data_IF_026046855034
#
_entry.id   IF_026046855034
#
_cell.length_a   1.000
_cell.length_b   1.000
_cell.length_c   1.000
_cell.angle_alpha   90.00
_cell.angle_beta   90.00
_cell.angle_gamma   90.00
#
_symmetry.space_group_name_H-M   'P 1'
#
loop_
_entity.id
_entity.type
_entity.pdbx_description
1 polymer ?
#
# COMPACT_ATOMS: atom_id res chain seq x y z
N UNK A 1 -16.03 -14.10 9.99
CA UNK A 1 -14.94 -14.68 9.51
C UNK A 1 -15.68 -14.98 8.07
N UNK A 2 -16.48 -15.13 7.76
CA UNK A 2 -17.47 -15.48 6.56
C UNK A 2 -17.23 -14.66 5.46
N UNK A 3 -16.69 -13.68 5.54
CA UNK A 3 -16.69 -12.39 4.77
C UNK A 3 -15.08 -12.87 4.01
N UNK A 4 -14.46 -13.05 5.50
CA UNK A 4 -13.12 -13.17 4.65
C UNK A 4 -12.40 -14.65 4.45
N UNK A 5 -12.99 -15.63 4.58
CA UNK A 5 -12.96 -16.52 3.65
C UNK A 5 -13.53 -16.63 2.45
N UNK A 6 -14.27 -15.71 2.34
CA UNK A 6 -14.95 -15.62 0.49
C UNK A 6 -14.34 -14.22 0.09
N UNK A 7 -13.59 -14.03 0.42
CA UNK A 7 -12.45 -12.48 -0.07
C UNK A 7 -11.48 -13.70 -0.49
N UNK A 8 -11.33 -12.77 -1.89
CA UNK A 8 -9.53 -13.59 -2.92
C UNK A 8 -8.64 -12.39 -2.13
N UNK A 9 -8.56 -11.31 -1.35
CA UNK A 9 -7.33 -10.27 -1.09
C UNK A 9 -8.19 -9.51 0.46
N UNK A 10 -7.20 -9.85 1.36
CA UNK A 10 -7.34 -9.16 2.80
C UNK A 10 -6.52 -7.56 2.47
N UNK A 11 -6.87 -6.24 2.73
CA UNK A 11 -6.12 -5.41 2.53
C UNK A 11 -5.68 -4.78 4.33
N UNK A 12 -4.80 -5.00 4.96
CA UNK A 12 -5.24 -3.87 6.21
C UNK A 12 -3.93 -3.08 6.27
N UNK A 13 -4.11 -2.05 6.93
CA UNK A 13 -3.26 -0.71 7.67
C UNK A 13 -2.34 -1.09 8.83
N UNK A 14 -1.50 -0.32 9.16
CA UNK A 14 -1.25 -0.58 10.72
C UNK A 14 -1.59 -0.37 11.59
N UNK A 15 -2.97 0.70 11.44
CA UNK A 15 -3.50 1.56 12.55
C UNK A 15 -4.57 0.13 12.87
N UNK A 16 -4.45 -1.07 12.74
CA UNK A 16 -5.32 -2.25 13.53
C UNK A 16 -4.41 -2.53 14.23
N UNK A 17 -2.83 -2.14 14.05
CA UNK A 17 -1.69 -3.05 14.95
C UNK A 17 -1.47 -1.99 16.25
N UNK A 18 -1.65 -1.12 16.46
CA UNK A 18 -1.29 0.21 17.16
C UNK A 18 -1.74 -0.61 18.81
N UNK A 19 -3.06 -0.88 19.01
CA UNK A 19 -3.47 -1.38 19.84
C UNK A 19 -4.49 -2.42 20.00
N UNK A 20 -4.90 -3.28 20.87
CA UNK A 20 -6.19 -4.10 21.02
C UNK A 20 -7.47 -3.45 21.40
N UNK A 21 -8.33 -4.08 20.79
CA UNK A 21 -8.26 -5.45 20.33
C UNK A 21 -8.40 -5.48 18.98
N UNK A 22 -8.05 -4.00 18.17
CA UNK A 22 -7.69 -4.13 16.66
C UNK A 22 -6.78 -5.24 16.30
N UNK A 23 -6.06 -5.55 17.15
CA UNK A 23 -4.81 -5.96 16.63
C UNK A 23 -4.66 -7.52 16.77
N UNK A 24 -5.46 -8.07 17.75
CA UNK A 24 -5.76 -9.79 17.63
C UNK A 24 -7.06 -9.91 16.51
N UNK A 25 -7.84 -8.96 16.45
CA UNK A 25 -8.83 -8.75 14.91
C UNK A 25 -7.89 -9.00 13.68
N UNK A 26 -7.13 -7.77 13.38
CA UNK A 26 -6.41 -7.92 12.35
C UNK A 26 -5.65 -9.28 11.79
N UNK A 27 -4.73 -9.92 13.14
CA UNK A 27 -3.81 -10.85 13.11
C UNK A 27 -5.08 -11.74 12.39
N UNK A 28 -6.12 -12.59 13.45
CA UNK A 28 -6.78 -13.59 12.92
C UNK A 28 -7.21 -13.53 11.90
N UNK A 29 -7.50 -11.70 11.08
CA UNK A 29 -8.16 -12.09 10.03
C UNK A 29 -6.78 -12.24 8.81
N UNK A 30 -6.25 -12.22 9.24
CA UNK A 30 -4.67 -12.47 8.34
C UNK A 30 -4.67 -14.11 8.22
N UNK A 31 -4.67 -14.44 8.93
CA UNK A 31 -4.80 -16.15 9.54
C UNK A 31 -5.78 -17.09 9.06
N UNK A 32 -7.26 -16.36 8.83
CA UNK A 32 -7.98 -16.90 8.21
C UNK A 32 -7.95 -16.32 6.43
N UNK A 33 -7.40 -15.37 5.99
CA UNK A 33 -7.31 -14.99 4.61
C UNK A 33 -5.81 -16.13 3.77
N UNK A 34 -5.33 -16.16 4.61
CA UNK A 34 -4.66 -17.61 4.23
C UNK A 34 -4.37 -18.63 3.86
N UNK A 35 -5.63 -19.54 5.00
CA UNK A 35 -6.39 -20.35 5.41
C UNK A 35 -7.35 -20.73 4.02
N UNK A 36 -7.55 -19.50 3.72
CA UNK A 36 -8.95 -19.95 2.32
C UNK A 36 -8.05 -19.77 1.57
N UNK A 37 -6.71 -19.06 1.15
CA UNK A 37 -6.33 -19.12 -0.20
C UNK A 37 -5.88 -17.37 -1.17
N UNK A 38 -6.64 -16.77 0.00
CA UNK A 38 -6.49 -15.00 -0.17
C UNK A 38 -5.20 -14.45 0.47
N UNK A 39 -4.82 -13.64 -0.84
CA UNK A 39 -3.79 -13.25 -0.25
C UNK A 39 -3.67 -11.48 0.70
N UNK A 40 -3.13 -11.09 1.18
CA UNK A 40 -2.93 -10.19 2.38
C UNK A 40 -2.26 -9.26 1.89
N UNK A 41 -2.31 -8.02 2.02
CA UNK A 41 -1.50 -6.85 1.87
C UNK A 41 -1.46 -6.03 2.66
N UNK A 42 -0.79 -5.05 3.10
CA UNK A 42 -0.35 -4.11 4.14
C UNK A 42 0.38 -2.53 3.72
N UNK A 43 -0.32 -1.83 4.35
CA UNK A 43 -0.18 -0.28 4.25
C UNK A 43 0.52 0.11 5.29
N UNK A 44 1.81 0.38 5.94
CA UNK A 44 2.59 0.48 6.97
C UNK A 44 1.52 2.00 7.44
N UNK A 45 0.87 3.06 7.15
CA UNK A 45 -0.23 4.00 7.57
C UNK A 45 0.18 5.02 8.20
N UNK A 46 1.67 5.51 9.38
CA UNK A 46 1.41 5.94 10.07
C UNK A 46 3.09 6.00 10.62
N UNK A 47 3.90 7.02 9.87
CA UNK A 47 5.29 6.97 10.24
C UNK A 47 5.55 7.35 12.12
N UNK A 48 4.76 8.70 12.13
CA UNK A 48 4.61 9.24 13.71
C UNK A 48 4.22 8.24 14.81
N UNK A 49 3.17 7.24 14.29
CA UNK A 49 2.67 6.60 15.21
C UNK A 49 3.73 5.13 15.25
N UNK A 50 4.34 4.84 14.42
CA UNK A 50 5.58 3.79 14.07
C UNK A 50 6.87 3.69 15.36
N UNK A 51 7.07 5.46 15.11
CA UNK A 51 7.85 6.03 15.66
C UNK A 51 7.46 6.21 17.27
N UNK A 52 6.76 6.32 17.54
CA UNK A 52 5.99 6.72 18.87
C UNK A 52 6.20 5.39 19.68
N UNK A 53 5.50 4.16 18.83
CA UNK A 53 5.43 2.67 19.24
C UNK A 53 7.24 2.55 19.57
N UNK A 54 8.26 3.35 18.86
CA UNK A 54 9.04 2.16 18.67
C UNK A 54 9.09 1.29 17.24
N UNK A 55 10.00 1.28 16.38
CA UNK A 55 10.18 0.45 15.47
C UNK A 55 10.18 -0.84 15.46
N UNK A 56 10.88 -1.41 16.69
CA UNK A 56 11.20 -2.82 16.82
C UNK A 56 10.08 -3.43 17.95
N UNK A 57 9.48 -2.57 18.36
CA UNK A 57 7.71 -2.65 19.15
C UNK A 57 7.11 -3.02 17.58
N UNK A 58 6.45 -2.35 16.97
CA UNK A 58 5.98 -2.21 16.02
C UNK A 58 5.76 -3.42 15.14
N UNK A 59 7.15 -3.77 14.65
CA UNK A 59 7.61 -5.13 13.82
C UNK A 59 7.12 -6.06 14.72
N UNK A 60 7.59 -6.57 15.92
CA UNK A 60 6.81 -7.58 16.80
C UNK A 60 5.11 -7.61 16.47
N UNK A 61 4.56 -6.39 16.27
CA UNK A 61 3.28 -6.81 16.17
C UNK A 61 3.07 -7.52 14.78
N UNK A 62 3.77 -7.38 13.79
CA UNK A 62 3.00 -7.70 12.44
C UNK A 62 3.64 -7.67 11.51
N UNK A 63 5.51 -8.15 12.11
CA UNK A 63 6.09 -8.74 11.15
C UNK A 63 6.47 -10.22 10.51
N UNK A 64 5.52 -11.19 11.29
CA UNK A 64 5.89 -12.16 11.19
C UNK A 64 4.40 -12.90 10.65
N UNK A 65 3.44 -11.85 9.74
CA UNK A 65 2.55 -12.03 9.28
C UNK A 65 2.87 -12.13 7.67
N UNK A 66 2.55 -13.35 7.17
CA UNK A 66 3.09 -13.35 5.56
C UNK A 66 2.21 -12.39 4.66
N UNK A 67 2.63 -11.25 4.35
CA UNK A 67 2.28 -10.00 3.54
C UNK A 67 2.67 -10.30 2.14
N UNK A 68 1.72 -10.79 1.07
CA UNK A 68 1.84 -10.96 -0.31
C UNK A 68 2.13 -9.48 -1.10
N UNK A 69 1.81 -8.40 -0.58
CA UNK A 69 2.18 -7.13 -0.82
C UNK A 69 2.45 -5.72 0.05
N UNK A 70 3.03 -4.76 0.32
CA UNK A 70 3.63 -3.88 1.11
C UNK A 70 3.68 -2.99 0.68
N UNK A 71 2.90 -1.58 1.03
CA UNK A 71 2.38 -0.59 0.16
C UNK A 71 3.01 0.89 1.07
N UNK A 72 4.14 0.66 1.42
CA UNK A 72 4.68 2.17 2.22
C UNK A 72 4.57 3.19 1.38
N UNK A 73 4.70 4.34 2.51
CA UNK A 73 5.11 5.68 1.58
C UNK A 73 6.76 5.67 1.85
N UNK A 74 7.31 7.18 1.39
CA UNK A 74 8.88 7.14 1.66
C UNK A 74 8.83 7.33 3.11
N UNK A 75 8.29 8.64 4.47
CA UNK A 75 8.55 8.42 5.10
C UNK A 75 8.62 7.48 6.28
N UNK A 76 7.76 6.63 6.24
CA UNK A 76 7.08 4.99 6.79
C UNK A 76 8.10 4.30 6.12
N UNK A 77 8.55 4.08 5.52
CA UNK A 77 9.93 3.45 4.59
C UNK A 77 10.95 4.10 5.32
N UNK A 78 11.70 5.29 5.20
CA UNK A 78 12.58 5.82 5.99
C UNK A 78 12.25 5.56 7.63
N UNK A 79 11.41 5.13 8.35
CA UNK A 79 11.53 4.89 9.72
C UNK A 79 11.40 3.72 9.84
N UNK A 80 10.97 2.71 8.86
CA UNK A 80 11.27 1.18 8.87
C UNK A 80 12.97 0.68 8.77
N UNK A 81 13.60 1.65 8.01
CA UNK A 81 14.33 0.95 7.85
C UNK A 81 15.97 2.18 8.34
N UNK A 82 15.48 2.97 8.46
CA UNK A 82 16.60 3.76 8.41
C UNK A 82 17.43 4.80 7.61
N UNK A 83 16.78 4.26 6.14
CA UNK A 83 17.27 5.08 4.81
C UNK A 83 16.42 6.04 4.01
N UNK A 84 17.44 7.08 3.71
CA UNK A 84 16.49 7.90 2.91
C UNK A 84 16.98 7.95 1.10
N UNK A 85 17.28 6.04 0.81
CA UNK A 85 17.36 6.03 -0.75
C UNK A 85 16.30 5.63 -0.92
N UNK A 86 15.23 5.43 -1.62
CA UNK A 86 14.16 4.89 -2.10
C UNK A 86 14.56 3.89 -2.36
N UNK A 87 15.57 3.08 -3.15
CA UNK A 87 16.10 1.79 -3.70
C UNK A 87 16.40 0.73 -2.46
N UNK A 88 17.38 1.88 -1.53
CA UNK A 88 17.63 1.02 -0.61
C UNK A 88 16.58 1.03 0.88
N UNK A 89 15.56 1.66 0.67
CA UNK A 89 14.00 1.95 1.43
C UNK A 89 13.32 0.51 0.80
N UNK A 90 13.27 0.37 -0.24
CA UNK A 90 12.42 -0.94 -0.63
C UNK A 90 13.36 -2.26 -1.18
N UNK A 91 14.60 -2.40 -0.47
CA UNK A 91 14.87 -3.29 -0.21
C UNK A 91 15.19 -3.81 1.29
N UNK A 92 15.11 -2.91 2.13
CA UNK A 92 14.79 -3.32 3.62
C UNK A 92 13.74 -3.26 3.98
N UNK A 93 12.67 -2.85 2.84
CA UNK A 93 11.52 -3.09 3.34
C UNK A 93 11.07 -4.51 2.73
N UNK A 94 11.95 -5.01 1.80
CA UNK A 94 11.83 -6.23 1.56
C UNK A 94 12.29 -7.73 2.43
N UNK A 95 13.37 -7.11 3.27
CA UNK A 95 14.15 -7.88 4.48
C UNK A 95 13.19 -8.00 5.47
N UNK A 96 12.74 -7.01 5.68
CA UNK A 96 11.22 -6.83 6.70
C UNK A 96 10.20 -8.04 6.68
N UNK A 97 9.72 -7.97 5.18
CA UNK A 97 8.91 -8.77 4.87
C UNK A 97 9.04 -9.56 3.65
N UNK A 98 9.80 -10.56 4.00
CA UNK A 98 10.38 -11.42 2.69
C UNK A 98 8.95 -11.88 2.34
N UNK A 99 9.35 -11.90 0.70
CA UNK A 99 8.69 -12.62 -0.47
C UNK A 99 7.30 -11.42 -0.64
N UNK A 100 7.28 -10.70 -0.17
CA UNK A 100 6.39 -9.47 -0.44
C UNK A 100 6.88 -8.49 -1.80
N UNK A 101 6.02 -8.29 -2.60
CA UNK A 101 5.59 -7.28 -3.79
C UNK A 101 5.66 -6.46 -2.75
N UNK A 102 7.09 -5.12 -2.94
CA UNK A 102 7.33 -3.75 -2.50
C UNK A 102 6.64 -2.54 -3.28
N UNK A 103 5.81 -2.45 -3.46
CA UNK A 103 5.02 -0.61 -3.94
C UNK A 103 5.71 0.59 -3.24
N UNK A 104 6.96 1.26 -3.35
CA UNK A 104 6.72 2.33 -2.50
C UNK A 104 6.41 3.44 -3.07
N UNK A 105 5.49 4.29 -2.09
CA UNK A 105 4.95 5.82 -2.77
C UNK A 105 6.04 6.63 -2.11
N UNK A 106 6.18 7.42 -3.56
CA UNK A 106 7.38 8.45 -3.65
C UNK A 106 6.36 10.08 -3.43
N UNK A 107 5.39 10.16 -3.04
CA UNK A 107 4.98 11.50 -3.32
C UNK A 107 5.15 12.13 -4.74
N UNK A 108 5.51 13.38 -4.43
CA UNK A 108 5.63 14.24 -5.65
C UNK A 108 6.97 13.31 -6.87
N UNK A 109 7.72 12.64 -6.40
CA UNK A 109 7.84 11.37 -6.90
C UNK A 109 7.51 10.62 -7.90
N UNK A 110 6.25 9.90 -7.81
CA UNK A 110 5.79 8.51 -8.36
C UNK A 110 5.69 7.85 -7.13
N UNK A 111 6.16 6.72 -7.59
CA UNK A 111 6.36 5.44 -6.86
C UNK A 111 7.43 4.00 -7.25
N UNK A 112 8.13 3.57 -6.52
CA UNK A 112 9.10 2.74 -6.89
C UNK A 112 8.43 1.31 -6.76
N UNK A 113 8.47 0.08 -7.55
CA UNK A 113 8.10 -1.21 -7.65
C UNK A 113 9.25 -1.55 -7.30
N UNK A 114 9.38 -2.80 -6.13
CA UNK A 114 10.68 -3.95 -6.34
C UNK A 114 9.52 -5.19 -6.78
N UNK A 115 10.23 -5.93 -7.38
CA UNK A 115 9.55 -7.33 -8.09
C UNK A 115 10.73 -8.36 -8.28
N UNK A 116 10.46 -9.16 -8.31
CA UNK A 116 11.45 -10.17 -8.01
C UNK A 116 13.21 -9.49 -8.46
N UNK A 117 13.29 -8.74 -7.37
CA UNK A 117 14.47 -8.14 -7.43
C UNK A 117 14.94 -6.89 -8.45
N UNK A 118 14.26 -6.81 -9.16
CA UNK A 118 13.84 -5.76 -10.52
C UNK A 118 13.22 -4.13 -9.69
N UNK A 119 13.89 -3.71 -10.41
CA UNK A 119 13.25 -2.35 -9.97
C UNK A 119 12.77 -1.56 -11.15
N UNK A 120 11.34 -0.83 -10.66
CA UNK A 120 11.10 -0.42 -12.17
C UNK A 120 10.22 1.38 -11.30
N UNK A 121 10.82 2.62 -11.70
CA UNK A 121 10.05 3.76 -11.35
C UNK A 121 8.98 3.86 -12.30
N UNK A 122 8.01 4.14 -11.41
CA UNK A 122 6.83 4.82 -12.15
C UNK A 122 6.30 6.23 -11.77
N UNK A 123 6.95 7.41 -12.72
CA UNK A 123 7.16 9.25 -12.88
C UNK A 123 5.82 9.27 -12.28
N UNK A 124 5.92 10.43 -11.16
CA UNK A 124 4.38 11.15 -11.02
C UNK A 124 3.20 11.84 -12.54
N UNK A 125 2.22 11.04 -12.33
CA UNK A 125 1.32 11.63 -13.33
C UNK A 125 0.65 12.69 -13.45
N UNK A 126 1.08 13.89 -12.59
CA UNK A 126 0.45 15.18 -12.31
C UNK A 126 1.27 16.03 -11.65
N UNK A 127 2.26 17.27 -11.24
CA UNK A 127 2.58 17.74 -10.77
C UNK A 127 1.15 19.19 -10.17
N UNK A 128 -0.05 19.40 -10.37
CA UNK A 128 -0.90 19.77 -9.97
C UNK A 128 -1.64 19.53 -8.93
N UNK A 129 -1.43 19.92 -7.18
CA UNK A 129 -1.67 19.68 -6.17
C UNK A 129 -2.86 20.63 -6.07
N UNK A 130 -3.92 19.76 -5.22
CA UNK A 130 -4.91 20.87 -4.50
C UNK A 130 -5.23 20.66 -3.00
N UNK A 131 -5.09 18.85 -2.55
CA UNK A 131 -5.46 18.68 -1.74
C UNK A 131 -4.43 16.98 -1.61
N UNK A 132 -3.85 16.78 -0.27
CA UNK A 132 -3.15 15.55 -0.76
C UNK A 132 -4.06 14.57 0.41
N UNK A 133 -4.99 14.62 0.63
CA UNK A 133 -5.92 13.78 1.83
C UNK A 133 -6.81 12.84 0.43
N UNK A 134 -6.07 11.77 1.17
CA UNK A 134 -6.58 10.43 0.40
C UNK A 134 -5.72 9.91 -1.02
N UNK A 135 -4.34 10.49 -1.25
CA UNK A 135 -3.47 10.30 -2.00
C UNK A 135 -3.22 8.66 -1.64
N UNK A 136 -2.65 8.55 -0.72
CA UNK A 136 -2.09 6.75 -0.25
C UNK A 136 -3.26 5.91 -0.41
N UNK A 137 -4.33 6.43 0.01
CA UNK A 137 -5.57 5.37 0.26
C UNK A 137 -6.22 4.99 -1.19
N UNK A 138 -6.00 6.14 -1.92
CA UNK A 138 -6.60 5.66 -3.89
C UNK A 138 -5.84 5.19 -4.54
N UNK A 139 -4.09 5.75 -4.09
CA UNK A 139 -3.11 4.42 -4.91
C UNK A 139 -3.25 3.12 -4.09
N UNK A 140 -3.29 2.92 -3.13
CA UNK A 140 -3.31 1.59 -2.49
C UNK A 140 -4.13 0.86 -3.04
N UNK A 141 -5.66 1.28 -2.95
CA UNK A 141 -6.89 0.55 -3.67
C UNK A 141 -7.12 0.41 -5.28
N UNK A 142 -6.47 1.53 -5.23
CA UNK A 142 -6.61 1.59 -7.28
C UNK A 142 -5.35 0.75 -7.64
N UNK A 143 -4.08 0.14 -7.28
CA UNK A 143 -3.44 -0.93 -7.37
C UNK A 143 -3.74 -1.78 -7.37
N UNK A 144 -4.14 -1.92 -6.09
CA UNK A 144 -4.99 -3.69 -5.75
C UNK A 144 -5.68 -4.09 -6.55
N UNK A 145 -6.70 -3.21 -7.19
CA UNK A 145 -8.07 -3.21 -7.67
C UNK A 145 -7.24 -3.91 -9.02
N UNK A 146 -6.43 -2.94 -10.06
CA UNK A 146 -5.86 -2.98 -10.95
C UNK A 146 -5.19 -4.59 -11.05
N UNK A 147 -4.04 -4.60 -9.99
CA UNK A 147 -3.16 -5.69 -9.74
C UNK A 147 -3.62 -7.19 -9.80
N UNK A 148 -4.71 -7.49 -8.42
CA UNK A 148 -5.74 -8.31 -8.51
C UNK A 148 -6.12 -8.90 -9.75
N UNK A 149 -6.34 -8.28 -10.57
CA UNK A 149 -7.19 -8.91 -11.85
C UNK A 149 -6.02 -9.17 -12.91
N UNK A 150 -4.84 -7.96 -12.90
CA UNK A 150 -4.37 -8.36 -14.42
C UNK A 150 -2.54 -9.07 -13.99
N UNK A 151 -2.79 -8.85 -12.81
CA UNK A 151 -1.29 -9.95 -12.04
C UNK A 151 -0.03 -9.17 -12.50
N UNK A 152 -0.14 -7.67 -12.91
CA UNK A 152 1.22 -6.93 -13.52
C UNK A 152 1.37 -5.86 -12.45
N UNK A 153 2.27 -5.83 -11.47
CA UNK A 153 2.61 -4.93 -10.32
C UNK A 153 3.10 -3.52 -11.13
N UNK A 154 3.58 -3.24 -12.42
CA UNK A 154 4.34 -2.40 -12.66
C UNK A 154 2.72 -1.27 -13.41
N UNK A 155 2.05 -1.86 -14.26
CA UNK A 155 1.18 -1.16 -14.91
C UNK A 155 0.28 -1.05 -13.78
N UNK A 156 -0.34 -1.99 -12.89
CA UNK A 156 -0.96 -1.52 -11.52
C UNK A 156 -0.52 -0.26 -10.98
N UNK A 157 0.65 -0.29 -10.46
CA UNK A 157 1.77 1.00 -10.20
C UNK A 157 1.39 2.12 -11.26
N UNK A 158 1.40 1.88 -12.62
CA UNK A 158 1.10 3.03 -13.29
C UNK A 158 -0.70 4.08 -13.09
N UNK A 159 -1.44 2.65 -13.04
CA UNK A 159 -2.75 3.34 -12.94
C UNK A 159 -2.66 3.27 -11.88
N UNK A 160 -2.63 3.16 -10.60
CA UNK A 160 -2.54 3.96 -9.19
C UNK A 160 -2.22 5.31 -9.37
N UNK A 161 -0.95 5.70 -9.73
CA UNK A 161 -0.40 6.81 -10.16
C UNK A 161 -1.30 8.20 -10.63
N UNK A 162 -1.96 7.16 -11.90
CA UNK A 162 -3.14 8.09 -12.33
C UNK A 162 -4.11 8.21 -11.31
N UNK A 163 -4.98 7.58 -10.72
CA UNK A 163 -5.55 7.86 -9.72
C UNK A 163 -5.59 8.59 -8.67
N UNK A 164 -4.57 8.63 -7.96
CA UNK A 164 -4.01 9.11 -6.88
C UNK A 164 -3.93 10.57 -7.93
N UNK A 165 -3.23 10.82 -8.63
CA UNK A 165 -3.07 12.02 -9.67
C UNK A 165 -4.56 12.65 -9.72
N UNK A 166 -5.29 12.19 -10.23
CA UNK A 166 -6.67 12.34 -10.23
C UNK A 166 -7.34 13.07 -8.73
N UNK A 167 -7.43 12.27 -7.56
CA UNK A 167 -7.89 12.40 -5.96
C UNK A 167 -7.17 13.96 -5.85
N UNK A 168 -5.29 13.88 -5.81
CA UNK A 168 -4.90 15.33 -5.23
C UNK A 168 -5.49 16.35 -5.98
N UNK A 169 -6.16 16.63 -7.50
CA UNK A 169 -6.27 17.48 -7.99
C UNK A 169 -7.45 18.01 -7.74
N UNK A 170 -8.56 17.80 -6.76
CA UNK A 170 -9.47 17.65 -6.25
C UNK A 170 -9.32 18.17 -4.55
N UNK A 171 -10.40 18.77 -3.58
CA UNK A 171 -10.18 19.11 -2.48
C UNK A 171 -11.00 17.78 -1.69
N UNK A 172 -10.20 17.12 -0.67
CA UNK A 172 -11.24 16.14 0.01
C UNK A 172 -10.79 14.49 -0.59
N UNK A 173 -10.38 13.72 0.54
CA UNK A 173 -10.08 12.21 0.43
C UNK A 173 -10.99 11.18 -0.75
N UNK A 174 -12.42 11.71 -1.21
CA UNK A 174 -13.43 11.01 -1.43
C UNK A 174 -14.34 12.16 -2.60
N UNK A 175 -13.35 12.93 -3.95
CA UNK A 175 -14.19 13.72 -4.38
C UNK A 175 -14.84 13.09 -5.38
N UNK A 176 -16.10 13.72 -5.69
CA UNK A 176 -17.03 13.33 -6.52
C UNK A 176 -16.76 12.77 -8.10
N UNK A 177 -16.74 11.74 -8.46
CA UNK A 177 -16.64 11.05 -9.55
C UNK A 177 -16.86 11.89 -10.66
N UNK A 178 -15.91 12.42 -11.65
CA UNK A 178 -15.92 13.09 -13.25
C UNK A 178 -16.19 12.31 -14.39
N UNK A 179 -16.08 12.56 -15.39
CA UNK A 179 -15.71 11.70 -17.13
C UNK A 179 -14.40 11.07 -17.13
N UNK A 180 -13.16 12.09 -16.17
CA UNK A 180 -12.18 11.64 -16.81
C UNK A 180 -11.46 10.57 -15.35
N UNK A 181 -11.94 10.46 -14.56
CA UNK A 181 -11.80 9.18 -13.86
C UNK A 181 -12.90 8.08 -14.23
N UNK A 182 -13.66 8.27 -14.77
CA UNK A 182 -14.69 7.34 -15.12
C UNK A 182 -14.13 6.21 -16.47
N UNK A 183 -13.27 7.30 -17.49
CA UNK A 183 -12.51 7.12 -18.30
C UNK A 183 -11.17 6.25 -17.87
N UNK A 184 -10.44 6.50 -17.11
CA UNK A 184 -9.22 5.88 -16.28
C UNK A 184 -10.00 4.48 -15.50
N UNK A 185 -10.91 4.28 -14.94
CA UNK A 185 -11.50 3.17 -14.26
C UNK A 185 -12.22 2.34 -15.77
N UNK A 186 -12.65 2.56 -16.65
CA UNK A 186 -13.04 1.85 -17.33
C UNK A 186 -11.65 0.35 -17.58
N UNK A 187 -10.65 0.51 -17.70
CA UNK A 187 -9.27 -0.20 -18.07
C UNK A 187 -9.30 -1.07 -17.09
N UNK A 188 -10.07 -1.48 -16.43
CA UNK A 188 -10.04 -2.42 -14.64
C UNK A 188 -10.59 -3.63 -15.39
N UNK A 189 -11.81 -3.36 -15.84
CA UNK A 189 -12.82 -4.49 -16.05
C UNK A 189 -12.21 -5.75 -16.63
#
# INVERSE_FOLDING_TARGET
>A
ADVITRSDHLHLTAWSFFTDPPRSAARRAASLAHQSGATVSFDPGSFQMIQEMGVATFLATCADLDFDIVLPNKEEGQVLTGSDDPHEIARGVAKIFPGALVVLKLDADGALVLADDDFTHIPPATNKLVDATGAGDSFAGSFLAHHLVHRSPVEAARFATRVAAWVIEHVGARPAPDARLSTLTSTVR
#
